data_IF_406029914516
#
_entry.id   IF_406029914516
#
_cell.length_a   1.000
_cell.length_b   1.000
_cell.length_c   1.000
_cell.angle_alpha   90.00
_cell.angle_beta   90.00
_cell.angle_gamma   90.00
#
_symmetry.space_group_name_H-M   'P 1'
#
loop_
_entity.id
_entity.type
_entity.pdbx_description
1 polymer ?
#
# COMPACT_ATOMS: atom_id res chain seq x y z
N UNK A 1 15.56 -9.24 1.40
CA UNK A 1 14.68 -10.43 2.33
C UNK A 1 15.97 -11.60 3.15
N UNK A 2 16.86 -11.80 2.47
CA UNK A 2 17.98 -12.72 3.18
C UNK A 2 18.19 -13.17 4.68
N UNK A 3 18.07 -11.58 5.08
CA UNK A 3 18.56 -11.40 6.86
C UNK A 3 17.42 -11.98 7.83
N UNK A 4 15.95 -11.36 6.97
CA UNK A 4 15.17 -11.40 8.14
C UNK A 4 13.82 -12.52 7.51
N UNK A 5 14.52 -13.95 6.58
CA UNK A 5 13.85 -14.78 6.33
C UNK A 5 14.72 -16.21 6.24
N UNK A 6 16.24 -16.14 7.04
CA UNK A 6 16.90 -17.26 7.11
C UNK A 6 17.42 -17.57 5.80
N UNK A 7 17.90 -16.54 4.65
CA UNK A 7 18.23 -16.80 3.55
C UNK A 7 16.96 -17.46 2.32
N UNK A 8 15.82 -17.40 3.13
CA UNK A 8 14.45 -17.92 2.17
C UNK A 8 14.09 -18.92 2.65
N UNK A 9 14.33 -19.32 3.88
CA UNK A 9 14.23 -20.80 4.57
C UNK A 9 12.25 -20.17 5.03
N UNK A 10 11.90 -19.53 5.39
CA UNK A 10 10.85 -19.37 6.23
C UNK A 10 9.79 -19.16 4.92
N UNK A 11 9.82 -19.00 3.33
CA UNK A 11 8.67 -19.12 2.33
C UNK A 11 8.16 -20.45 2.57
N UNK A 12 9.44 -21.51 2.71
CA UNK A 12 8.68 -23.05 2.26
C UNK A 12 8.03 -23.27 3.69
N UNK A 13 7.74 -22.67 5.15
CA UNK A 13 7.31 -23.04 6.24
C UNK A 13 5.85 -22.33 6.38
N UNK A 14 5.51 -21.59 5.74
CA UNK A 14 4.49 -21.39 5.40
C UNK A 14 3.95 -20.08 4.25
N UNK A 15 2.72 -21.24 3.94
CA UNK A 15 1.99 -20.37 2.46
C UNK A 15 1.58 -19.63 2.60
N UNK A 16 1.26 -18.83 2.30
CA UNK A 16 0.06 -17.10 2.18
C UNK A 16 -1.17 -17.85 2.36
N UNK A 17 -2.61 -17.56 2.97
CA UNK A 17 -3.60 -17.62 3.42
C UNK A 17 -4.18 -16.48 2.55
N UNK A 18 -5.54 -16.70 1.37
CA UNK A 18 -6.24 -15.71 0.77
C UNK A 18 -7.20 -15.25 1.99
N UNK A 19 -7.09 -15.52 2.97
CA UNK A 19 -7.91 -15.14 4.09
C UNK A 19 -7.22 -13.87 4.90
N UNK A 20 -6.37 -13.77 4.41
CA UNK A 20 -5.43 -12.39 5.11
C UNK A 20 -4.91 -11.51 4.49
N UNK A 21 -4.93 -10.18 4.70
CA UNK A 21 -4.46 -9.13 3.68
C UNK A 21 -3.97 -7.71 4.70
N UNK A 22 -3.24 -7.08 4.71
CA UNK A 22 -2.61 -6.39 5.01
C UNK A 22 -2.80 -4.93 4.49
N UNK A 23 -3.80 -3.94 5.17
CA UNK A 23 -3.75 -2.60 4.66
C UNK A 23 -2.31 -1.54 5.08
N UNK A 24 -1.97 -0.98 3.63
CA UNK A 24 -1.09 -0.09 3.45
C UNK A 24 -1.57 1.11 3.64
N UNK A 25 -0.86 2.46 4.56
CA UNK A 25 -1.48 3.40 4.68
C UNK A 25 -0.35 4.10 4.52
N UNK A 26 0.08 5.04 3.50
CA UNK A 26 1.25 5.45 2.76
C UNK A 26 0.95 6.44 1.45
N UNK A 27 1.53 6.77 0.50
CA UNK A 27 1.28 7.44 -0.84
C UNK A 27 0.61 7.27 -1.52
N UNK A 28 0.32 5.85 -1.32
CA UNK A 28 -0.66 4.90 -2.98
C UNK A 28 -0.11 3.73 -3.33
N UNK A 29 -0.22 3.18 -4.36
CA UNK A 29 0.63 2.11 -5.18
C UNK A 29 1.00 2.58 -6.64
N UNK A 30 1.79 2.31 -7.08
CA UNK A 30 1.69 1.29 -8.90
C UNK A 30 1.31 0.28 -9.38
N UNK A 31 -0.24 0.01 -9.12
CA UNK A 31 -0.89 -1.12 -9.18
C UNK A 31 -0.14 -2.04 -10.51
N UNK A 32 0.27 -1.45 -11.40
CA UNK A 32 0.62 -2.18 -12.19
C UNK A 32 1.84 -3.03 -12.34
N UNK A 33 2.99 -2.76 -11.18
CA UNK A 33 3.88 -3.37 -10.96
C UNK A 33 3.90 -4.60 -10.87
N UNK A 34 4.89 -5.39 -12.31
CA UNK A 34 4.91 -6.91 -11.98
C UNK A 34 4.72 -7.74 -10.77
N UNK A 35 5.76 -7.22 -10.21
CA UNK A 35 5.83 -8.03 -8.98
C UNK A 35 4.24 -7.78 -7.36
N UNK A 36 3.78 -6.80 -7.58
CA UNK A 36 2.62 -6.44 -6.55
C UNK A 36 1.41 -7.07 -7.71
N UNK A 37 1.22 -6.61 -8.51
CA UNK A 37 -0.24 -6.81 -9.37
C UNK A 37 -1.05 -7.77 -8.92
N UNK A 38 -0.39 -9.37 -9.05
CA UNK A 38 -0.79 -10.33 -7.96
C UNK A 38 -1.46 -10.72 -6.52
N UNK A 39 -1.13 -8.82 -6.29
CA UNK A 39 -0.82 -8.90 -4.71
C UNK A 39 -2.74 -8.01 -4.17
N UNK A 40 -3.00 -7.26 -5.49
CA UNK A 40 -4.09 -6.69 -4.60
C UNK A 40 -5.30 -6.65 -4.72
N UNK A 41 -5.74 -6.43 -3.52
CA UNK A 41 -6.86 -6.40 -2.68
C UNK A 41 -8.42 -5.67 -3.72
N UNK A 42 -9.30 -6.01 -2.87
CA UNK A 42 -10.87 -5.36 -3.06
C UNK A 42 -10.63 -3.78 -2.37
N UNK A 43 -10.02 -3.74 -1.50
CA UNK A 43 -10.01 -2.53 -0.37
C UNK A 43 -9.15 -1.45 -0.71
N UNK A 44 -9.46 -0.44 -1.50
CA UNK A 44 -8.77 0.65 -1.87
C UNK A 44 -9.18 1.92 -1.80
N UNK A 45 -8.78 2.60 -1.18
CA UNK A 45 -9.07 4.00 -1.14
C UNK A 45 -8.15 5.96 -0.82
N UNK A 46 -8.56 6.44 -1.41
CA UNK A 46 -7.87 7.71 -0.77
C UNK A 46 -8.91 8.48 0.10
N UNK A 47 -7.28 9.03 0.66
CA UNK A 47 -8.22 9.93 1.71
C UNK A 47 -7.69 11.43 1.72
N UNK A 48 -6.55 11.63 0.83
CA UNK A 48 -6.50 12.98 0.50
C UNK A 48 -7.47 14.02 -0.45
N UNK A 49 -7.85 14.99 0.41
CA UNK A 49 -8.71 15.53 0.03
C UNK A 49 -8.39 16.52 -1.48
N UNK A 50 -9.72 17.23 -1.92
CA UNK A 50 -9.07 18.35 -2.97
C UNK A 50 -8.59 19.33 -2.48
N UNK A 51 -7.50 19.84 -3.52
CA UNK A 51 -6.63 20.79 -2.72
C UNK A 51 -5.06 20.15 -1.50
N UNK A 52 -5.06 18.70 -1.78
CA UNK A 52 -4.33 18.22 -0.91
C UNK A 52 -3.83 18.82 0.36
N UNK A 53 -2.73 18.80 1.15
CA UNK A 53 -1.58 19.32 2.19
C UNK A 53 -2.12 20.76 2.17
N UNK A 54 -3.05 21.44 2.94
CA UNK A 54 -3.16 22.96 3.11
C UNK A 54 -3.87 23.50 1.50
N UNK A 55 -4.40 22.83 1.24
CA UNK A 55 -4.76 23.42 -0.48
C UNK A 55 -3.60 23.73 -1.02
N UNK A 56 -2.27 23.38 -1.27
CA UNK A 56 -1.37 23.67 -2.18
C UNK A 56 -0.52 22.52 -2.46
N UNK A 57 -1.77 21.70 -3.28
CA UNK A 57 -1.93 20.87 -4.11
C UNK A 57 -3.03 20.60 -5.25
N UNK A 58 -2.85 21.48 -6.19
CA UNK A 58 -4.03 21.97 -6.90
C UNK A 58 -4.45 20.44 -7.98
N UNK A 59 -3.64 19.47 -8.24
CA UNK A 59 -3.96 18.14 -8.66
C UNK A 59 -4.70 17.62 -7.96
N UNK A 60 -4.16 17.61 -6.65
CA UNK A 60 -5.04 16.78 -5.82
C UNK A 60 -6.73 16.85 -5.86
N UNK A 61 -7.84 15.99 -6.59
CA UNK A 61 -9.33 15.95 -7.17
C UNK A 61 -10.07 15.68 -5.92
N UNK A 62 -9.17 15.04 -4.73
CA UNK A 62 -10.24 14.43 -3.81
C UNK A 62 -11.08 13.13 -4.15
N UNK A 63 -10.64 12.39 -5.24
CA UNK A 63 -11.29 11.23 -5.85
C UNK A 63 -11.08 9.53 -5.25
N UNK A 64 -11.95 9.43 -4.23
CA UNK A 64 -11.90 8.28 -3.63
C UNK A 64 -11.13 6.96 -4.12
N UNK A 65 -10.95 6.69 -5.58
CA UNK A 65 -10.40 5.91 -5.95
C UNK A 65 -8.80 6.45 -6.52
N UNK A 66 -8.97 7.55 -6.26
CA UNK A 66 -7.25 7.79 -6.91
C UNK A 66 -6.04 7.09 -5.96
N UNK A 67 -5.55 6.12 -5.82
CA UNK A 67 -4.70 5.62 -5.06
C UNK A 67 -3.57 5.64 -5.99
N UNK A 68 -3.16 5.87 -7.34
CA UNK A 68 -2.10 6.26 -7.56
C UNK A 68 -0.97 6.77 -6.82
N UNK A 69 0.18 6.38 -6.53
CA UNK A 69 1.65 6.88 -6.08
C UNK A 69 2.46 7.87 -6.95
N UNK A 70 2.62 9.29 -6.30
CA UNK A 70 3.10 10.00 -7.22
C UNK A 70 4.24 10.02 -6.14
N UNK A 71 4.69 9.16 -5.16
CA UNK A 71 6.06 9.85 -4.59
C UNK A 71 6.84 8.79 -4.46
N UNK A 72 6.47 7.70 -4.33
CA UNK A 72 7.04 5.91 -4.57
C UNK A 72 7.55 5.35 -3.31
N UNK A 73 6.78 6.00 -2.49
CA UNK A 73 7.23 5.02 -0.98
C UNK A 73 6.45 4.08 -0.72
N UNK A 74 5.10 4.29 -1.13
CA UNK A 74 3.82 3.34 -0.26
C UNK A 74 4.43 2.34 -1.69
N UNK A 75 4.79 1.97 -2.84
CA UNK A 75 5.11 1.38 -4.25
C UNK A 75 6.31 0.53 -3.03
N UNK A 76 7.17 1.30 -2.70
CA UNK A 76 8.54 0.66 -2.16
C UNK A 76 8.20 -0.32 -0.87
N UNK A 77 7.23 0.60 -0.16
CA UNK A 77 6.38 -0.21 1.42
C UNK A 77 5.74 -1.61 0.65
N UNK A 78 4.83 -1.56 -0.16
CA UNK A 78 3.90 -2.54 -0.67
C UNK A 78 5.31 -3.58 -0.95
N UNK A 79 6.31 -3.22 -1.62
CA UNK A 79 7.31 -4.21 -2.25
C UNK A 79 7.82 -5.14 -1.03
N UNK A 80 8.14 -4.67 -0.27
CA UNK A 80 9.19 -4.89 1.20
C UNK A 80 8.14 -6.46 1.58
N UNK A 81 6.92 -5.95 1.70
CA UNK A 81 5.59 -6.75 2.24
C UNK A 81 5.31 -7.68 1.06
N UNK A 82 4.69 -7.87 -0.06
CA UNK A 82 4.01 -8.63 -1.15
C UNK A 82 4.68 -8.62 -2.07
N UNK A 83 6.01 -8.34 -2.50
CA UNK A 83 7.01 -8.58 -3.69
C UNK A 83 6.86 -9.95 -4.17
N UNK A 84 6.36 -10.42 -5.47
CA UNK A 84 6.49 -11.57 -5.60
C UNK A 84 6.37 -11.76 -7.30
N UNK A 85 7.83 -11.50 -7.28
CA UNK A 85 8.85 -11.85 -9.12
C UNK A 85 10.05 -11.67 -8.91
N UNK A 86 10.43 -10.54 -9.69
CA UNK A 86 11.58 -10.57 -9.77
C UNK A 86 12.74 -10.13 -8.33
N UNK A 87 11.94 -9.40 -7.00
CA UNK A 87 12.55 -9.04 -6.23
C UNK A 87 10.85 -10.03 -5.08
N UNK A 88 11.44 -10.29 -3.59
CA UNK A 88 10.74 -11.18 -2.76
C UNK A 88 10.09 -9.96 -1.51
N UNK A 89 9.24 -9.94 -0.97
CA UNK A 89 8.66 -9.71 -0.08
C UNK A 89 9.12 -10.15 1.00
N UNK A 90 8.48 -9.17 2.77
CA UNK A 90 8.44 -10.60 3.93
C UNK A 90 7.36 -11.63 3.61
N UNK A 91 6.60 -11.24 3.02
CA UNK A 91 4.85 -12.12 2.45
C UNK A 91 4.91 -11.94 1.14
N UNK A 92 5.45 -13.02 0.23
CA UNK A 92 5.51 -12.54 -1.24
C UNK A 92 3.99 -13.31 -1.63
N UNK A 93 3.21 -12.21 -2.17
CA UNK A 93 1.86 -12.84 -2.57
C UNK A 93 0.56 -12.33 -1.58
N UNK A 94 1.33 -11.95 -0.49
CA UNK A 94 -0.26 -11.38 0.20
C UNK A 94 -0.93 -10.67 0.05
N UNK A 95 -2.37 -10.42 0.30
CA UNK A 95 -2.91 -9.72 -0.54
C UNK A 95 -2.78 -8.15 0.79
N UNK A 96 -2.87 -7.22 -0.66
CA UNK A 96 -2.65 -5.96 -0.04
C UNK A 96 -3.88 -4.72 -0.33
N UNK A 97 -4.43 -4.12 0.83
CA UNK A 97 -5.40 -3.33 0.60
C UNK A 97 -4.41 -1.75 0.58
N UNK A 98 -4.48 -0.47 -0.11
CA UNK A 98 -4.15 0.69 -0.16
C UNK A 98 -5.14 1.45 0.04
N UNK A 99 -4.47 2.27 0.91
CA UNK A 99 -5.26 3.67 2.09
C UNK A 99 -4.05 4.57 1.78
N UNK A 100 -4.11 5.84 0.41
CA UNK A 100 -3.92 6.13 0.26
C UNK A 100 -3.98 7.75 1.17
N UNK A 101 -2.98 8.35 1.66
CA UNK A 101 -3.34 9.58 2.37
C UNK A 101 -1.84 10.74 2.53
N UNK A 102 -0.67 10.74 0.98
CA UNK A 102 -0.50 11.23 0.99
C UNK A 102 -0.08 12.23 -0.81
N UNK A 103 -0.37 13.02 -1.38
CA UNK A 103 -0.24 13.34 -2.45
C UNK A 103 1.63 13.97 -2.99
N UNK A 104 1.91 14.69 -2.63
CA UNK A 104 3.19 14.61 -3.54
C UNK A 104 3.91 15.85 -2.21
N UNK A 105 3.29 16.13 -1.02
CA UNK A 105 3.37 16.78 0.05
C UNK A 105 3.42 16.19 1.13
N UNK A 106 3.09 17.01 2.67
CA UNK A 106 2.44 16.51 3.67
C UNK A 106 1.30 15.84 3.50
N UNK A 107 1.22 14.37 4.84
CA UNK A 107 -0.37 14.17 5.41
C UNK A 107 -0.57 14.71 6.93
N UNK A 108 -1.88 14.74 7.44
CA UNK A 108 -2.53 14.79 8.03
C UNK A 108 -3.18 14.21 9.00
N UNK A 109 -2.72 14.50 10.65
CA UNK A 109 -3.57 12.98 11.10
C UNK A 109 -4.69 12.55 11.54
N UNK A 110 -5.69 13.42 10.99
CA UNK A 110 -6.60 13.53 10.74
C UNK A 110 -7.38 12.16 9.13
N UNK A 111 -6.36 12.28 8.37
CA UNK A 111 -6.32 11.61 7.51
C UNK A 111 -5.97 9.92 7.17
N UNK A 112 -5.02 10.11 8.22
CA UNK A 112 -4.72 8.52 8.66
C UNK A 112 -5.61 7.98 9.51
N UNK A 113 -6.05 8.87 10.29
CA UNK A 113 -7.08 8.36 11.61
C UNK A 113 -7.97 7.77 11.03
N UNK A 114 -8.44 8.21 10.02
CA UNK A 114 -10.12 7.88 9.16
C UNK A 114 -9.24 6.47 7.69
N UNK A 115 -8.49 6.49 7.56
CA UNK A 115 -7.34 5.43 6.83
C UNK A 115 -7.81 4.20 7.90
N UNK A 116 -7.01 4.31 9.27
CA UNK A 116 -6.74 3.15 10.31
C UNK A 116 -8.36 2.34 10.64
N UNK A 117 -9.41 3.62 10.50
CA UNK A 117 -10.98 3.22 11.24
C UNK A 117 -11.21 2.37 9.72
N UNK A 118 -11.05 2.86 8.72
CA UNK A 118 -11.47 2.65 7.35
C UNK A 118 -10.71 1.01 7.07
N UNK A 119 -9.76 1.10 7.31
CA UNK A 119 -8.67 -0.42 7.34
C UNK A 119 -9.10 -1.66 8.31
N UNK A 120 -9.88 -1.09 9.04
CA UNK A 120 -10.12 -2.09 10.72
C UNK A 120 -11.45 -3.06 9.85
N UNK A 121 -12.40 -2.45 9.06
CA UNK A 121 -13.55 -2.58 8.67
C UNK A 121 -14.17 -3.52 7.20
N UNK A 122 -12.57 -4.08 6.83
CA UNK A 122 -12.67 -3.98 5.56
C UNK A 122 -13.30 -6.42 5.48
#
# INVERSE_FOLDING_TARGET
MQQVTNNGESYTLHQISKKTSVGIIDSGILAEHSDLLSSLGSHMKNFVPKGGFNNEEDEEKGEAGYIIDKMGHGTEVAGQITANGNILGVAPGVTINIYRVFGERLSKAEWISEAIKKSEGG
#
